data_IF_499433894210
#
_entry.id   IF_499433894210
#
_cell.length_a   1.000
_cell.length_b   1.000
_cell.length_c   1.000
_cell.angle_alpha   90.00
_cell.angle_beta   90.00
_cell.angle_gamma   90.00
#
_symmetry.space_group_name_H-M   'P 1'
#
loop_
_entity.id
_entity.type
_entity.pdbx_description
1 polymer ?
#
# COMPACT_ATOMS: atom_id res chain seq x y z
N UNK A 1 -23.75 22.65 8.32
CA UNK A 1 -23.83 23.89 7.43
C UNK A 1 -23.93 23.11 6.18
N UNK A 2 -22.78 22.39 5.40
CA UNK A 2 -23.01 21.69 4.57
C UNK A 2 -24.07 20.64 3.96
N UNK A 3 -23.97 19.46 4.89
CA UNK A 3 -25.52 18.96 5.22
C UNK A 3 -26.83 19.56 4.48
N UNK A 4 -26.96 20.57 4.75
CA UNK A 4 -28.36 21.33 5.00
C UNK A 4 -28.49 22.00 3.57
N UNK A 5 -27.17 21.92 2.75
CA UNK A 5 -27.35 22.68 1.39
C UNK A 5 -27.58 21.47 0.36
N UNK A 6 -27.04 20.21 0.90
CA UNK A 6 -27.34 18.71 0.44
C UNK A 6 -28.74 18.56 0.12
N UNK A 7 -29.75 18.58 1.62
CA UNK A 7 -30.66 18.59 1.78
C UNK A 7 -31.39 19.10 1.02
N UNK A 8 -31.17 20.42 0.64
CA UNK A 8 -32.01 21.53 -0.26
C UNK A 8 -31.94 21.53 -1.75
N UNK A 9 -31.30 20.34 -2.17
CA UNK A 9 -30.50 20.50 -3.44
C UNK A 9 -30.05 21.36 -4.35
N UNK A 10 -29.02 22.38 -3.41
CA UNK A 10 -27.95 23.26 -4.16
C UNK A 10 -27.17 22.87 -4.12
N UNK A 11 -26.71 22.26 -4.85
CA UNK A 11 -25.76 21.21 -5.09
C UNK A 11 -24.09 22.06 -4.59
N UNK A 12 -24.61 23.14 -6.06
CA UNK A 12 -23.36 23.55 -6.31
C UNK A 12 -22.60 24.32 -5.44
N UNK A 13 -23.34 24.75 -4.77
CA UNK A 13 -22.84 25.49 -3.22
C UNK A 13 -22.45 24.64 -2.07
N UNK A 14 -22.97 23.64 -1.93
CA UNK A 14 -22.22 22.28 -1.34
C UNK A 14 -21.19 22.30 -1.68
N UNK A 15 -20.74 22.23 -2.81
CA UNK A 15 -19.45 21.47 -4.10
C UNK A 15 -18.47 22.68 -3.82
N UNK A 16 -18.97 24.36 -3.72
CA UNK A 16 -17.91 25.86 -3.30
C UNK A 16 -17.66 25.18 -1.87
N UNK A 17 -18.48 24.47 -1.26
CA UNK A 17 -18.09 24.94 0.20
C UNK A 17 -16.99 23.44 0.54
N UNK A 18 -17.30 22.10 -0.10
CA UNK A 18 -16.54 21.18 0.06
C UNK A 18 -14.68 21.27 -0.35
N UNK A 19 -14.87 22.19 -1.58
CA UNK A 19 -13.99 22.34 -2.41
C UNK A 19 -12.95 23.29 -1.42
N UNK A 20 -13.44 24.28 -0.69
CA UNK A 20 -12.75 25.08 0.14
C UNK A 20 -12.38 24.41 1.71
N UNK A 21 -12.86 23.02 1.81
CA UNK A 21 -11.98 22.64 2.74
C UNK A 21 -10.25 22.07 2.75
N UNK A 22 -9.30 22.34 3.63
CA UNK A 22 -8.17 21.53 3.60
C UNK A 22 -8.20 20.05 3.26
N UNK A 23 -7.36 19.82 2.64
CA UNK A 23 -7.62 18.40 2.24
C UNK A 23 -7.17 17.07 3.90
N UNK A 24 -6.83 17.86 5.04
CA UNK A 24 -6.41 17.51 6.31
C UNK A 24 -7.41 17.52 6.87
N UNK A 25 -8.80 18.19 7.29
CA UNK A 25 -9.53 18.43 8.24
C UNK A 25 -10.91 18.02 7.97
N UNK A 26 -11.74 17.46 8.29
CA UNK A 26 -13.27 16.31 8.31
C UNK A 26 -12.97 15.62 7.31
N UNK A 27 -14.10 15.06 7.49
CA UNK A 27 -14.54 13.87 6.59
C UNK A 27 -15.15 14.40 5.27
N UNK A 28 -14.41 15.50 4.31
CA UNK A 28 -14.34 15.82 3.42
C UNK A 28 -14.56 14.76 2.11
N UNK A 29 -13.95 13.82 2.24
CA UNK A 29 -14.80 12.42 1.76
C UNK A 29 -16.29 12.36 1.29
N UNK A 30 -16.60 11.65 3.00
CA UNK A 30 -18.22 11.35 3.07
C UNK A 30 -18.84 12.29 3.13
N UNK A 31 -18.77 13.85 3.05
CA UNK A 31 -19.52 14.78 2.38
C UNK A 31 -19.37 15.06 0.85
N UNK A 32 -18.52 14.90 0.11
CA UNK A 32 -18.31 14.33 -1.50
C UNK A 32 -19.29 13.06 -1.96
N UNK A 33 -19.08 12.23 -1.24
CA UNK A 33 -19.69 11.13 -1.50
C UNK A 33 -21.17 11.13 -1.18
N UNK A 34 -21.73 12.35 -0.02
CA UNK A 34 -23.10 11.99 0.04
C UNK A 34 -23.84 12.94 -0.86
N UNK A 35 -22.93 13.85 -1.24
CA UNK A 35 -23.07 15.13 -2.70
C UNK A 35 -23.32 14.17 -3.50
N UNK A 36 -22.19 13.37 -4.11
CA UNK A 36 -22.22 12.26 -5.54
C UNK A 36 -23.45 11.35 -5.51
N UNK A 37 -23.93 10.98 -4.35
CA UNK A 37 -25.10 9.83 -3.80
C UNK A 37 -26.68 10.73 -4.28
N UNK A 38 -26.57 12.01 -3.93
CA UNK A 38 -27.71 12.78 -4.40
C UNK A 38 -28.15 13.31 -5.58
N UNK A 39 -26.65 13.49 -6.29
CA UNK A 39 -26.41 13.68 -7.39
C UNK A 39 -27.13 12.91 -8.06
N UNK A 40 -27.09 11.33 -7.83
CA UNK A 40 -27.36 10.22 -8.62
C UNK A 40 -26.19 9.93 -9.81
N UNK A 41 -25.12 10.42 -8.80
CA UNK A 41 -23.86 10.34 -9.56
C UNK A 41 -22.94 9.02 -8.46
N UNK A 42 -23.65 7.78 -8.76
CA UNK A 42 -22.92 7.25 -8.13
C UNK A 42 -21.69 6.11 -8.16
N UNK A 43 -21.49 6.18 -9.81
CA UNK A 43 -20.39 5.47 -9.81
C UNK A 43 -19.03 6.41 -9.26
N UNK A 44 -19.36 7.89 -9.03
CA UNK A 44 -18.23 8.88 -8.68
C UNK A 44 -17.98 8.46 -6.95
N UNK A 45 -19.11 7.88 -6.33
CA UNK A 45 -19.17 7.87 -5.09
C UNK A 45 -18.59 6.81 -4.73
N UNK A 46 -18.60 6.10 -5.37
CA UNK A 46 -18.19 4.17 -5.40
C UNK A 46 -16.74 4.36 -5.73
N UNK A 47 -16.45 4.92 -6.70
CA UNK A 47 -14.61 5.22 -7.02
C UNK A 47 -13.87 6.03 -6.04
N UNK A 48 -14.94 6.96 -5.21
CA UNK A 48 -14.20 7.95 -4.28
C UNK A 48 -14.22 7.00 -3.15
N UNK A 49 -14.76 6.22 -2.37
CA UNK A 49 -14.80 4.98 -1.58
C UNK A 49 -14.14 4.32 -1.70
N UNK A 50 -13.89 3.83 -2.72
CA UNK A 50 -12.80 2.48 -2.95
C UNK A 50 -11.20 2.94 -2.90
N UNK A 51 -11.12 3.70 -3.46
CA UNK A 51 -9.37 4.51 -3.90
C UNK A 51 -9.59 5.22 -2.20
N UNK A 52 -10.34 5.57 -1.43
CA UNK A 52 -10.51 6.23 0.21
C UNK A 52 -10.23 5.03 0.87
N UNK A 53 -10.69 3.81 0.35
CA UNK A 53 -10.51 2.48 1.09
C UNK A 53 -9.03 2.15 1.02
N UNK A 54 -8.69 2.09 -0.02
CA UNK A 54 -7.08 1.98 -0.98
C UNK A 54 -5.94 2.85 0.51
N UNK A 55 -5.83 4.33 0.10
CA UNK A 55 -5.23 4.98 1.18
C UNK A 55 -5.59 4.74 2.25
N UNK A 56 -6.25 4.18 2.96
CA UNK A 56 -6.41 3.86 4.87
C UNK A 56 -6.05 2.58 4.55
N UNK A 57 -5.89 1.49 3.78
CA UNK A 57 -5.61 0.45 4.33
C UNK A 57 -3.81 0.39 4.15
N UNK A 58 -3.59 0.74 2.98
CA UNK A 58 -1.42 1.54 3.16
C UNK A 58 -1.57 2.31 4.44
N UNK A 59 -1.92 2.93 4.82
CA UNK A 59 -1.82 3.99 5.65
C UNK A 59 -2.03 2.87 7.16
N UNK A 60 -2.91 2.09 7.60
CA UNK A 60 -3.09 0.93 8.50
C UNK A 60 -1.15 -0.10 8.03
N UNK A 61 -1.35 -0.13 6.95
CA UNK A 61 0.23 -0.93 6.48
C UNK A 61 1.60 -0.15 6.78
N UNK A 62 1.48 0.82 6.63
CA UNK A 62 2.98 1.77 7.22
C UNK A 62 2.70 2.05 8.93
N UNK A 63 1.77 2.04 9.59
CA UNK A 63 1.40 1.93 11.18
C UNK A 63 2.13 0.64 11.52
N UNK A 64 1.61 -0.78 10.72
CA UNK A 64 1.86 -1.71 11.00
C UNK A 64 3.35 -1.74 11.17
N UNK A 65 3.87 -1.75 9.97
CA UNK A 65 5.44 -1.53 9.82
C UNK A 65 6.44 -0.94 10.69
N UNK A 66 5.86 0.36 11.32
CA UNK A 66 6.32 1.39 12.14
C UNK A 66 7.12 0.34 13.50
N UNK A 67 5.13 -0.52 14.24
CA UNK A 67 5.68 -0.39 15.01
C UNK A 67 6.23 -1.92 15.12
N UNK A 68 6.40 -2.73 14.20
CA UNK A 68 7.06 -3.72 14.05
C UNK A 68 8.37 -3.28 14.30
N UNK A 69 8.82 -2.36 13.70
CA UNK A 69 10.19 -1.84 13.53
C UNK A 69 11.29 -1.31 15.19
N UNK A 70 9.63 -0.61 15.61
CA UNK A 70 10.04 -0.04 17.22
C UNK A 70 9.84 -1.61 18.09
N UNK A 71 9.57 -2.80 18.05
CA UNK A 71 9.16 -3.67 18.44
C UNK A 71 10.72 -4.14 18.63
N UNK A 72 11.00 -4.39 17.18
CA UNK A 72 12.23 -4.84 16.93
C UNK A 72 13.71 -4.12 17.63
N UNK A 73 13.55 -3.30 17.74
CA UNK A 73 14.32 -2.41 18.33
C UNK A 73 14.50 -2.17 19.97
N UNK A 74 13.16 -2.43 20.46
CA UNK A 74 12.88 -2.95 22.03
C UNK A 74 13.59 -4.29 21.89
N UNK A 75 14.24 -5.17 21.17
CA UNK A 75 13.87 -6.59 21.40
C UNK A 75 12.52 -7.20 22.26
N UNK A 76 11.16 -6.88 21.13
CA UNK A 76 10.29 -7.44 21.28
C UNK A 76 10.16 -8.39 20.34
N UNK A 77 10.95 -9.70 19.74
CA UNK A 77 10.46 -9.98 19.11
C UNK A 77 9.38 -10.56 18.64
N UNK A 78 8.74 -11.33 19.76
CA UNK A 78 7.22 -12.12 19.26
C UNK A 78 6.24 -11.01 18.96
N UNK A 79 5.93 -9.48 19.47
CA UNK A 79 5.38 -8.63 18.94
C UNK A 79 5.57 -8.23 17.65
N UNK A 80 6.98 -8.07 17.48
CA UNK A 80 7.35 -7.76 15.92
C UNK A 80 7.05 -8.56 14.57
N UNK A 81 7.15 -9.98 14.98
CA UNK A 81 6.42 -11.13 14.32
C UNK A 81 5.11 -11.23 14.64
N UNK A 82 4.48 -10.71 15.36
CA UNK A 82 3.09 -10.69 15.55
C UNK A 82 2.51 -9.33 14.42
N UNK A 83 3.09 -8.20 14.22
CA UNK A 83 2.68 -6.63 13.82
C UNK A 83 3.24 -7.49 11.91
N UNK A 84 4.58 -8.19 12.16
CA UNK A 84 4.54 -8.68 10.66
C UNK A 84 3.74 -9.55 9.98
N UNK A 85 2.48 -10.26 10.75
CA UNK A 85 1.45 -10.87 10.44
C UNK A 85 0.18 -10.63 10.00
N UNK A 86 -0.12 -9.82 11.05
CA UNK A 86 -0.80 -8.50 10.88
C UNK A 86 -0.95 -7.83 9.52
N UNK A 87 0.37 -7.52 9.38
CA UNK A 87 0.44 -6.87 7.96
C UNK A 87 0.09 -7.40 6.70
N UNK A 88 0.65 -8.78 6.79
CA UNK A 88 0.36 -9.93 5.80
C UNK A 88 -1.04 -10.20 5.87
N UNK A 89 -2.05 -10.36 6.62
CA UNK A 89 -3.41 -10.55 6.79
C UNK A 89 -3.94 -9.47 6.55
N UNK A 90 -3.67 -8.10 6.50
CA UNK A 90 -4.38 -6.90 6.34
C UNK A 90 -4.18 -7.00 4.66
N UNK A 91 -3.15 -7.32 4.38
CA UNK A 91 -2.74 -7.63 2.58
C UNK A 91 -3.54 -8.34 1.81
N UNK A 92 -3.83 -9.13 2.46
CA UNK A 92 -4.71 -10.67 2.48
C UNK A 92 -6.47 -10.38 2.16
N UNK A 93 -6.73 -9.78 2.88
CA UNK A 93 -8.23 -9.56 3.50
C UNK A 93 -8.60 -8.41 2.44
N UNK A 94 -7.75 -7.00 2.03
CA UNK A 94 -8.37 -6.31 1.59
C UNK A 94 -7.51 -6.22 -0.06
N UNK A 95 -7.16 -7.27 -0.36
CA UNK A 95 -7.21 -7.56 -2.13
C UNK A 95 -5.58 -6.96 -2.74
N UNK A 96 -4.85 -6.67 -1.26
CA UNK A 96 -3.82 -6.18 -2.01
C UNK A 96 -2.94 -6.45 -3.15
N UNK A 97 -1.82 -5.98 -3.57
CA UNK A 97 -0.97 -6.29 -4.40
C UNK A 97 0.21 -7.60 -4.06
N UNK A 98 -0.03 -8.52 -4.56
CA UNK A 98 0.90 -9.63 -3.88
C UNK A 98 2.41 -9.32 -3.04
N UNK A 99 3.00 -8.22 -3.62
CA UNK A 99 4.06 -7.75 -2.78
C UNK A 99 3.72 -7.63 -1.72
N UNK A 100 2.31 -6.99 -1.12
CA UNK A 100 2.63 -6.65 -0.03
C UNK A 100 2.03 -7.82 1.07
N UNK A 101 2.13 -9.44 0.48
CA UNK A 101 2.14 -10.58 1.31
C UNK A 101 3.57 -10.85 1.97
N UNK A 102 5.01 -10.26 1.39
CA UNK A 102 6.00 -10.83 1.82
C UNK A 102 6.90 -9.45 2.60
N UNK A 103 6.22 -8.39 1.94
CA UNK A 103 7.31 -6.60 2.41
C UNK A 103 7.58 -6.78 4.03
N UNK A 104 6.57 -7.07 4.71
CA UNK A 104 7.01 -6.62 5.97
C UNK A 104 7.82 -8.04 6.89
N UNK A 105 7.12 -8.93 6.43
CA UNK A 105 8.29 -10.67 7.17
C UNK A 105 9.62 -10.52 6.65
N UNK A 106 9.98 -9.72 5.35
CA UNK A 106 10.86 -9.32 4.83
C UNK A 106 11.98 -8.14 5.48
N UNK A 107 11.37 -7.44 5.43
CA UNK A 107 11.89 -6.42 6.85
C UNK A 107 12.45 -6.70 8.25
N UNK A 108 11.25 -7.38 8.33
CA UNK A 108 11.72 -8.47 9.90
C UNK A 108 12.94 -9.15 9.53
N UNK A 109 13.17 -9.85 8.82
CA UNK A 109 13.79 -11.04 8.09
C UNK A 109 15.10 -10.46 8.59
N UNK A 110 15.37 -8.93 7.82
CA UNK A 110 16.55 -8.35 7.18
C UNK A 110 16.97 -7.72 8.84
N UNK A 111 15.99 -7.14 9.61
CA UNK A 111 16.55 -6.68 10.94
C UNK A 111 17.15 -7.99 12.34
N UNK A 112 16.69 -8.74 11.89
CA UNK A 112 16.52 -10.31 12.40
C UNK A 112 18.31 -10.70 11.98
N UNK A 113 18.71 -10.29 10.45
CA UNK A 113 19.94 -10.65 9.76
C UNK A 113 19.41 -12.32 9.61
N UNK A 114 18.48 -12.48 9.42
CA UNK A 114 18.24 -14.02 9.04
C UNK A 114 18.37 -14.03 7.50
N UNK A 115 19.17 -14.28 7.29
CA UNK A 115 19.83 -14.77 5.40
C UNK A 115 18.91 -15.29 4.45
N UNK A 116 18.75 -16.51 4.90
CA UNK A 116 18.00 -17.66 4.34
C UNK A 116 16.92 -17.15 3.95
N UNK A 117 15.80 -16.81 5.13
CA UNK A 117 14.75 -16.07 5.00
C UNK A 117 14.58 -15.20 4.57
N UNK A 118 15.85 -13.57 4.85
CA UNK A 118 15.72 -12.95 3.29
C UNK A 118 15.73 -12.98 2.47
N UNK A 119 16.62 -14.15 1.90
CA UNK A 119 17.08 -14.48 0.36
C UNK A 119 15.32 -15.43 -0.12
N UNK A 120 14.97 -16.33 0.65
CA UNK A 120 13.51 -16.79 -0.48
C UNK A 120 12.25 -15.70 -0.02
N UNK A 121 12.07 -14.23 1.12
CA UNK A 121 11.33 -13.90 0.63
C UNK A 121 11.48 -12.66 -0.23
N UNK A 122 12.68 -12.13 -0.41
CA UNK A 122 13.25 -11.60 -1.33
C UNK A 122 12.09 -12.00 -2.80
N UNK A 123 12.85 -13.55 -3.10
CA UNK A 123 12.54 -13.81 -4.58
C UNK A 123 10.96 -14.05 -4.39
N UNK A 124 10.53 -14.50 -3.75
CA UNK A 124 8.73 -14.04 -3.21
C UNK A 124 8.25 -12.62 -3.90
N UNK A 125 8.84 -11.47 -3.73
CA UNK A 125 8.47 -10.04 -4.01
C UNK A 125 8.68 -9.91 -5.14
N UNK A 126 10.24 -9.94 -5.42
CA UNK A 126 10.89 -10.09 -7.31
C UNK A 126 9.39 -11.16 -7.97
N UNK A 127 9.22 -12.03 -7.42
CA UNK A 127 7.69 -12.82 -8.54
C UNK A 127 6.43 -12.09 -8.19
N UNK A 128 6.43 -11.65 -7.23
CA UNK A 128 5.06 -11.15 -7.06
C UNK A 128 5.23 -9.66 -8.09
N UNK A 129 6.20 -8.99 -7.85
CA UNK A 129 6.23 -7.76 -8.93
C UNK A 129 6.56 -7.66 -10.88
N UNK A 130 6.91 -9.39 -10.71
CA UNK A 130 6.59 -9.81 -12.21
C UNK A 130 5.23 -9.62 -12.87
N UNK A 131 4.09 -10.02 -12.01
CA UNK A 131 3.16 -10.27 -12.24
C UNK A 131 2.12 -8.63 -12.12
N UNK A 132 1.61 -8.45 -12.84
CA UNK A 132 0.70 -6.97 -13.42
C UNK A 132 -0.47 -7.36 -11.83
N UNK A 133 -0.63 -6.29 -11.17
CA UNK A 133 -1.56 -6.01 -10.25
C UNK A 133 -2.86 -5.57 -11.21
N UNK A 134 -3.94 -5.80 -11.35
CA UNK A 134 -5.31 -5.64 -11.78
C UNK A 134 -5.57 -5.45 -10.55
N UNK A 135 -6.07 -4.25 -10.18
CA UNK A 135 -6.59 -3.68 -9.13
C UNK A 135 -8.39 -4.01 -8.63
N UNK A 136 -8.70 -3.53 -9.91
CA UNK A 136 -10.25 -3.57 -10.88
C UNK A 136 -10.78 -5.29 -10.64
N UNK A 137 -9.63 -6.64 -10.44
CA UNK A 137 -9.91 -7.88 -10.10
C UNK A 137 -10.55 -7.31 -9.00
N UNK A 138 -10.43 -6.74 -8.02
CA UNK A 138 -10.77 -7.13 -6.53
C UNK A 138 -12.38 -6.47 -6.32
N UNK A 139 -13.40 -6.73 -6.10
CA UNK A 139 -14.37 -6.10 -5.38
C UNK A 139 -14.18 -5.02 -4.63
N UNK A 140 -13.72 -5.20 -3.81
CA UNK A 140 -13.15 -3.57 -2.99
C UNK A 140 -12.64 -2.85 -3.86
N UNK A 141 -12.25 -2.73 -5.04
CA UNK A 141 -11.54 -1.41 -5.68
C UNK A 141 -12.24 -1.50 -7.47
N UNK A 142 -13.19 -2.25 -7.83
CA UNK A 142 -14.02 -2.71 -9.08
C UNK A 142 -14.22 -1.00 -9.66
N UNK A 143 -14.11 0.14 -9.09
CA UNK A 143 -15.02 1.62 -9.62
C UNK A 143 -13.24 1.96 -9.85
N UNK A 144 -12.45 1.78 -9.24
CA UNK A 144 -11.23 2.75 -9.44
C UNK A 144 -10.68 3.00 -10.79
N UNK A 145 -10.89 4.25 -11.67
CA UNK A 145 -10.62 4.38 -12.80
C UNK A 145 -8.58 4.24 -12.91
N UNK A 146 -7.98 3.07 -13.59
CA UNK A 146 -6.99 2.50 -13.93
C UNK A 146 -6.80 3.29 -15.07
N UNK A 147 -5.73 4.69 -14.95
CA UNK A 147 -5.21 4.75 -16.24
C UNK A 147 -4.05 3.76 -16.96
N UNK A 148 -4.93 3.23 -18.14
CA UNK A 148 -4.32 2.45 -18.86
C UNK A 148 -2.31 2.77 -19.17
N UNK A 149 -2.06 3.56 -18.91
CA UNK A 149 -0.42 4.08 -18.56
C UNK A 149 0.20 4.26 -16.87
N UNK A 150 -0.63 3.59 -16.09
CA UNK A 150 0.02 3.01 -14.94
C UNK A 150 1.27 1.77 -15.22
N UNK A 151 1.55 1.64 -16.65
CA UNK A 151 3.01 0.88 -16.74
C UNK A 151 4.34 1.89 -15.75
N UNK A 152 4.79 1.01 -14.84
CA UNK A 152 5.80 1.05 -14.73
C UNK A 152 6.17 2.04 -12.91
N UNK A 153 5.10 1.52 -12.12
CA UNK A 153 4.97 1.83 -10.91
C UNK A 153 6.14 0.08 -10.04
N UNK A 154 5.52 -0.65 -10.91
CA UNK A 154 6.37 -1.93 -10.68
C UNK A 154 7.86 -1.59 -10.60
N UNK A 155 7.92 -1.02 -11.78
CA UNK A 155 9.77 -0.92 -12.25
C UNK A 155 10.40 -0.12 -11.03
N UNK A 156 9.59 1.28 -11.01
CA UNK A 156 9.79 2.18 -10.01
C UNK A 156 10.32 1.57 -8.66
N UNK A 157 9.24 0.55 -8.19
CA UNK A 157 8.96 0.00 -6.72
C UNK A 157 10.50 -0.84 -6.78
N UNK A 158 10.70 -1.25 -8.00
CA UNK A 158 11.53 -2.90 -8.00
C UNK A 158 13.25 -1.78 -7.70
N UNK A 159 13.02 -0.85 -8.66
CA UNK A 159 14.38 0.01 -9.11
C UNK A 159 15.27 0.57 -7.96
N UNK A 160 13.62 1.17 -6.91
CA UNK A 160 13.77 1.56 -5.51
C UNK A 160 14.17 0.47 -3.81
N UNK A 161 13.53 -0.53 -4.56
CA UNK A 161 14.09 -1.61 -3.43
C UNK A 161 15.22 -2.14 -3.61
N UNK A 162 15.82 -2.30 -5.18
CA UNK A 162 17.02 -3.10 -5.63
C UNK A 162 18.34 -1.36 -4.89
N UNK A 163 17.63 -0.32 -5.19
CA UNK A 163 18.78 0.54 -5.08
C UNK A 163 18.99 1.11 -3.22
N UNK A 164 17.73 0.46 -2.62
CA UNK A 164 18.03 0.27 -0.61
C UNK A 164 18.81 -0.83 -0.57
N UNK A 165 18.81 -1.52 -1.09
CA UNK A 165 18.84 -2.82 -0.36
C UNK A 165 20.90 -2.75 -0.73
N UNK A 166 21.18 -2.03 -1.86
CA UNK A 166 22.38 -1.58 -2.88
C UNK A 166 23.61 -0.93 -1.75
N UNK A 167 22.65 0.23 -1.20
CA UNK A 167 22.85 1.54 -0.11
C UNK A 167 22.79 1.17 1.35
N UNK A 168 21.89 1.05 1.54
CA UNK A 168 21.44 0.31 3.16
C UNK A 168 22.54 -0.22 4.00
N UNK A 169 22.84 -0.39 5.08
CA UNK A 169 24.02 -0.86 5.86
C UNK A 169 22.80 -2.17 6.44
N UNK A 170 21.81 -1.67 6.26
CA UNK A 170 21.26 -3.31 7.09
C UNK A 170 21.00 -3.97 5.85
N UNK A 171 21.70 -4.31 5.02
CA UNK A 171 21.47 -5.11 3.73
C UNK A 171 22.86 -5.55 4.09
N UNK A 172 23.93 -5.27 4.61
CA UNK A 172 24.81 -5.78 4.07
C UNK A 172 25.55 -7.28 4.10
N UNK A 173 24.67 -7.75 5.47
CA UNK A 173 24.59 -8.92 5.64
C UNK A 173 24.69 -9.82 4.38
N UNK A 174 23.35 -9.47 3.66
CA UNK A 174 23.42 -10.51 2.22
C UNK A 174 23.88 -10.24 1.06
N UNK A 175 24.94 -9.09 1.17
CA UNK A 175 25.87 -8.75 -0.03
C UNK A 175 27.16 -9.66 -0.15
N UNK A 176 27.63 -10.45 0.72
CA UNK A 176 28.64 -11.28 0.40
C UNK A 176 27.62 -12.91 0.17
N UNK A 177 26.46 -12.70 -0.01
CA UNK A 177 26.00 -14.06 -0.35
C UNK A 177 25.24 -14.10 -1.91
N UNK A 178 26.08 -15.47 -2.80
CA UNK A 178 26.16 -15.45 -4.22
C UNK A 178 24.44 -15.36 -4.14
N UNK A 179 24.00 -16.67 -3.65
CA UNK A 179 22.11 -16.19 -3.83
C UNK A 179 21.53 -15.22 -4.33
N UNK A 180 21.88 -13.79 -3.17
CA UNK A 180 21.22 -12.78 -3.29
C UNK A 180 21.82 -11.86 -4.77
N UNK A 181 23.32 -11.88 -5.07
CA UNK A 181 23.49 -11.21 -6.41
C UNK A 181 22.66 -11.73 -7.28
N UNK A 182 22.58 -13.41 -7.44
CA UNK A 182 21.77 -14.05 -8.90
C UNK A 182 20.56 -13.55 -8.44
N UNK A 183 19.50 -13.28 -7.63
CA UNK A 183 18.28 -12.77 -7.15
C UNK A 183 18.29 -11.67 -8.11
N UNK A 184 18.82 -10.28 -7.39
CA UNK A 184 18.79 -9.34 -7.92
C UNK A 184 19.39 -9.31 -9.36
N UNK A 185 20.24 -9.86 -10.13
CA UNK A 185 20.15 -9.39 -11.77
C UNK A 185 19.29 -10.38 -12.62
N UNK A 186 18.42 -11.24 -11.89
CA UNK A 186 17.58 -11.81 -12.55
C UNK A 186 16.05 -11.07 -12.36
N UNK A 187 16.29 -10.12 -11.18
CA UNK A 187 14.87 -9.10 -11.26
C UNK A 187 14.91 -7.89 -12.44
N UNK A 188 16.49 -7.60 -12.52
CA UNK A 188 16.39 -6.22 -13.38
C UNK A 188 16.84 -6.66 -14.68
N UNK A 189 16.45 -8.08 -15.20
CA UNK A 189 15.72 -8.45 -16.90
C UNK A 189 14.57 -8.38 -16.56
N UNK A 190 13.88 -7.37 -16.92
CA UNK A 190 12.12 -7.14 -16.98
C UNK A 190 12.13 -6.24 -18.18
#
# INVERSE_FOLDING_TARGET
MISKYIEQEEYNKAQELIDSIPKQSIDKTGLQVNLFIKQGKNNEALELLEQNLLVKVNEIQIILLKLMGVNMAENKIEEAEYMANIFEGTAKLYDLWEYNLYAANFELAVLKKDEEESIRLLKCMLEAMKKKWDINSSLLYKNIKTKENNIGIENLLLSSLIKEIEKDEKFEFLRSNQRYFKLINQGTKV
#
